data_IF_993090734635
#
_entry.id   IF_993090734635
#
_cell.length_a   1.000
_cell.length_b   1.000
_cell.length_c   1.000
_cell.angle_alpha   90.00
_cell.angle_beta   90.00
_cell.angle_gamma   90.00
#
_symmetry.space_group_name_H-M   'P 1'
#
loop_
_entity.id
_entity.type
_entity.pdbx_description
1 polymer ?
#
# COMPACT_ATOMS: atom_id res chain seq x y z
N UNK A 1 -32.51 -9.99 -38.93
CA UNK A 1 -30.68 -9.70 -39.05
C UNK A 1 -30.06 -8.36 -38.73
N UNK A 2 -29.37 -9.29 -37.38
CA UNK A 2 -28.23 -7.82 -36.82
C UNK A 2 -26.94 -7.54 -37.90
N UNK A 3 -27.04 -6.76 -38.27
CA UNK A 3 -26.22 -6.06 -38.67
C UNK A 3 -24.98 -5.90 -38.02
N UNK A 4 -24.05 -6.92 -38.02
CA UNK A 4 -22.32 -6.64 -37.76
C UNK A 4 -22.13 -5.32 -38.07
N UNK A 5 -21.61 -4.36 -36.74
CA UNK A 5 -20.70 -3.31 -37.31
C UNK A 5 -19.57 -3.66 -38.06
N UNK A 6 -19.10 -3.58 -38.91
CA UNK A 6 -17.42 -3.89 -39.39
C UNK A 6 -16.85 -2.87 -38.56
N UNK A 7 -15.90 -3.03 -37.98
CA UNK A 7 -14.70 -2.47 -36.87
C UNK A 7 -14.44 -1.64 -38.03
N UNK A 8 -14.07 -0.19 -37.92
CA UNK A 8 -13.43 0.41 -38.85
C UNK A 8 -12.10 0.15 -38.97
N UNK A 9 -11.10 -0.18 -40.07
CA UNK A 9 -9.41 -0.47 -39.96
C UNK A 9 -8.97 0.81 -39.35
N UNK A 10 -8.03 0.27 -38.21
CA UNK A 10 -7.35 0.98 -37.73
C UNK A 10 -6.45 1.98 -38.50
N UNK A 11 -5.81 3.34 -38.30
CA UNK A 11 -4.83 3.76 -39.37
C UNK A 11 -3.83 3.75 -39.54
N UNK A 12 -3.07 2.79 -38.48
CA UNK A 12 -2.00 2.50 -38.16
C UNK A 12 -1.57 0.81 -38.90
N UNK A 13 0.01 0.51 -39.23
CA UNK A 13 -0.01 -0.92 -39.41
C UNK A 13 0.34 -1.55 -38.46
N UNK A 14 0.62 -2.89 -38.16
CA UNK A 14 0.77 -3.79 -37.17
C UNK A 14 2.56 -3.87 -36.75
N UNK A 15 2.83 -3.06 -37.29
CA UNK A 15 4.66 -2.57 -36.87
C UNK A 15 4.35 -1.06 -36.53
N UNK A 16 3.30 -0.46 -36.74
CA UNK A 16 3.63 0.77 -36.58
C UNK A 16 2.92 0.99 -34.80
N UNK A 17 2.38 -0.05 -34.57
CA UNK A 17 1.49 -0.56 -33.71
C UNK A 17 2.18 -1.33 -32.38
N UNK A 18 3.02 -2.34 -32.80
CA UNK A 18 4.15 -2.42 -32.22
C UNK A 18 5.65 -1.59 -31.72
N UNK A 19 5.69 -0.66 -32.37
CA UNK A 19 6.74 0.01 -31.96
C UNK A 19 6.09 1.28 -31.23
N UNK A 20 4.91 1.34 -31.30
CA UNK A 20 4.33 2.19 -30.16
C UNK A 20 4.28 1.54 -28.57
N UNK A 21 3.70 0.20 -28.84
CA UNK A 21 3.85 -0.45 -27.53
C UNK A 21 4.71 -0.86 -27.31
N UNK A 22 6.14 -1.16 -28.04
CA UNK A 22 7.28 -1.44 -27.77
C UNK A 22 8.17 0.38 -26.99
N UNK A 23 7.36 1.00 -27.24
CA UNK A 23 8.31 2.42 -26.51
C UNK A 23 8.34 2.40 -25.25
N UNK A 24 9.21 2.80 -24.40
CA UNK A 24 9.18 2.85 -22.80
C UNK A 24 8.98 4.33 -22.43
N UNK A 25 7.59 3.92 -21.53
CA UNK A 25 7.45 5.55 -20.83
C UNK A 25 8.12 6.21 -20.42
N UNK A 26 9.39 5.77 -19.62
CA UNK A 26 10.26 6.39 -19.14
C UNK A 26 11.18 7.27 -19.97
N UNK A 27 11.76 6.94 -20.60
CA UNK A 27 12.23 7.22 -22.31
C UNK A 27 11.46 8.20 -22.75
N UNK A 28 10.72 7.88 -23.03
CA UNK A 28 9.54 8.99 -23.46
C UNK A 28 9.31 10.22 -22.64
N UNK A 29 9.13 10.18 -21.47
CA UNK A 29 8.47 11.21 -20.57
C UNK A 29 9.66 12.38 -20.41
N UNK A 30 11.16 11.57 -19.99
CA UNK A 30 12.07 11.99 -20.18
C UNK A 30 12.57 12.83 -21.65
N UNK A 31 12.59 13.03 -22.74
CA UNK A 31 12.62 13.38 -23.55
C UNK A 31 11.71 14.39 -23.85
N UNK A 32 11.02 14.34 -23.04
CA UNK A 32 9.50 15.27 -23.13
C UNK A 32 9.49 16.19 -22.08
N UNK A 33 10.76 16.05 -21.28
CA UNK A 33 10.98 17.16 -20.51
C UNK A 33 10.52 16.68 -19.43
N UNK A 34 10.29 15.78 -18.57
CA UNK A 34 9.96 15.05 -17.43
C UNK A 34 11.10 14.73 -16.68
N UNK A 35 11.61 15.25 -15.56
CA UNK A 35 12.48 14.66 -15.11
C UNK A 35 11.96 13.19 -13.66
N UNK A 36 13.07 12.63 -14.25
CA UNK A 36 12.66 11.51 -13.18
C UNK A 36 13.59 10.90 -12.31
N UNK A 37 13.26 10.10 -11.11
CA UNK A 37 14.42 9.45 -10.17
C UNK A 37 13.87 7.91 -9.96
N UNK A 38 14.86 7.54 -9.27
CA UNK A 38 14.83 5.88 -9.33
C UNK A 38 13.37 5.75 -8.05
N UNK A 39 12.75 5.27 -7.91
CA UNK A 39 11.75 4.94 -6.65
C UNK A 39 12.77 3.45 -6.50
N UNK A 40 11.25 2.35 -5.86
CA UNK A 40 11.92 1.44 -5.36
C UNK A 40 12.49 0.13 -6.09
N UNK A 41 13.04 -0.60 -6.09
CA UNK A 41 13.10 -2.10 -7.05
C UNK A 41 12.95 -2.15 -8.39
N UNK A 42 11.37 -1.74 -8.27
CA UNK A 42 10.71 -1.62 -9.72
C UNK A 42 9.75 -0.65 -10.49
N UNK A 43 10.22 0.43 -10.04
CA UNK A 43 9.61 1.29 -10.17
C UNK A 43 10.60 3.21 -10.50
N UNK A 44 9.91 4.08 -11.14
CA UNK A 44 10.76 5.23 -11.55
C UNK A 44 9.40 6.09 -11.52
N UNK A 45 10.13 7.22 -10.40
CA UNK A 45 9.14 8.34 -9.84
C UNK A 45 9.31 9.60 -11.24
N UNK A 46 8.86 10.34 -11.37
CA UNK A 46 8.80 11.46 -11.71
C UNK A 46 8.44 12.44 -11.03
N UNK A 47 9.48 13.60 -10.79
CA UNK A 47 9.50 14.61 -9.96
C UNK A 47 8.96 15.52 -10.13
N UNK A 48 8.04 16.28 -9.04
CA UNK A 48 7.24 17.20 -9.27
C UNK A 48 5.72 17.02 -10.41
N UNK A 49 5.28 15.50 -10.41
CA UNK A 49 4.25 15.66 -11.22
C UNK A 49 3.11 14.43 -10.27
N UNK A 50 2.78 14.94 -9.05
CA UNK A 50 1.77 15.01 -8.13
C UNK A 50 1.88 13.38 -7.73
N UNK A 51 2.87 12.68 -7.81
CA UNK A 51 2.56 11.04 -7.39
C UNK A 51 2.81 9.95 -8.37
N UNK A 52 3.26 10.95 -9.55
CA UNK A 52 3.25 9.70 -11.09
C UNK A 52 4.67 9.08 -10.95
N UNK A 53 4.28 7.30 -11.26
CA UNK A 53 5.68 6.19 -11.34
C UNK A 53 5.19 5.71 -12.49
N UNK A 54 6.31 5.03 -12.67
CA UNK A 54 6.28 3.89 -14.23
C UNK A 54 7.13 2.72 -13.68
N UNK A 55 6.38 2.38 -13.83
CA UNK A 55 6.26 0.41 -13.19
C UNK A 55 6.76 -0.49 -14.62
N UNK A 56 7.17 -1.90 -14.05
CA UNK A 56 6.80 -2.87 -15.39
C UNK A 56 8.03 -2.58 -16.63
N UNK A 57 9.31 -2.21 -16.13
CA UNK A 57 10.33 -1.48 -16.82
C UNK A 57 9.98 -0.39 -17.87
N UNK A 58 9.52 0.52 -17.63
CA UNK A 58 8.58 1.40 -18.48
C UNK A 58 7.81 1.02 -19.14
N UNK A 59 6.59 0.08 -19.22
CA UNK A 59 5.72 -0.09 -19.76
C UNK A 59 4.06 0.12 -19.22
N UNK A 60 4.66 0.68 -18.20
CA UNK A 60 3.30 1.01 -17.49
C UNK A 60 3.47 2.51 -16.11
N UNK A 61 2.76 3.20 -15.85
CA UNK A 61 2.29 3.94 -15.42
C UNK A 61 0.82 4.23 -14.21
N UNK A 62 0.88 5.06 -13.26
CA UNK A 62 0.44 4.98 -12.37
C UNK A 62 0.17 6.36 -11.38
N UNK A 63 -0.17 7.15 -10.96
CA UNK A 63 -0.65 8.14 -10.67
C UNK A 63 -1.26 8.35 -9.50
N UNK A 64 -0.83 8.50 -8.54
CA UNK A 64 -1.12 8.14 -7.08
C UNK A 64 -2.29 9.83 -6.76
N UNK A 65 -2.35 10.55 -7.33
CA UNK A 65 -3.09 11.89 -7.36
C UNK A 65 -4.06 12.37 -8.01
N UNK A 66 -4.18 11.39 -9.02
CA UNK A 66 -4.87 11.69 -10.37
C UNK A 66 -5.79 10.21 -10.12
N UNK A 67 -5.14 9.30 -9.60
CA UNK A 67 -5.74 7.33 -9.70
C UNK A 67 -5.61 7.15 -11.45
N UNK A 68 -5.12 8.08 -11.98
CA UNK A 68 -4.66 7.46 -13.66
C UNK A 68 -3.68 6.26 -14.08
N UNK A 69 -3.81 5.50 -14.88
CA UNK A 69 -3.25 4.35 -14.90
C UNK A 69 -3.21 3.92 -16.57
N UNK A 70 -2.20 3.38 -16.57
CA UNK A 70 -2.36 3.33 -18.15
C UNK A 70 -1.01 2.37 -19.06
N UNK A 71 -0.85 2.11 -20.08
CA UNK A 71 0.31 2.49 -21.05
C UNK A 71 0.69 3.87 -22.08
N UNK A 72 1.92 3.18 -22.27
CA UNK A 72 2.05 4.60 -23.23
C UNK A 72 1.15 6.07 -24.14
N UNK A 73 0.11 4.60 -24.83
CA UNK A 73 -0.83 5.66 -25.28
C UNK A 73 -1.60 6.62 -24.21
N UNK A 74 -1.84 5.95 -23.56
CA UNK A 74 -2.76 6.48 -21.91
C UNK A 74 -2.50 7.65 -21.10
N UNK A 75 -0.49 7.68 -21.33
CA UNK A 75 -0.20 8.61 -20.24
C UNK A 75 -0.08 9.47 -21.50
N UNK A 76 0.51 9.59 -22.77
CA UNK A 76 0.39 10.48 -24.52
C UNK A 76 -0.98 11.20 -23.91
N UNK A 77 -2.08 10.56 -23.82
CA UNK A 77 -3.25 11.17 -23.70
C UNK A 77 -3.51 12.03 -22.79
N UNK A 78 -3.16 11.62 -21.21
CA UNK A 78 -3.53 12.25 -20.14
C UNK A 78 -2.51 13.56 -19.77
N UNK A 79 -1.34 13.44 -20.20
CA UNK A 79 -0.10 14.49 -20.03
C UNK A 79 0.64 15.33 -21.05
N UNK A 80 -0.01 14.86 -22.17
CA UNK A 80 -0.13 15.77 -23.60
C UNK A 80 -1.08 16.36 -23.78
N UNK A 81 -1.87 15.98 -23.47
CA UNK A 81 -3.43 16.36 -23.85
C UNK A 81 -4.16 16.64 -25.05
N UNK A 82 -3.62 15.17 -25.89
CA UNK A 82 -3.84 14.21 -27.03
C UNK A 82 -5.78 14.03 -26.17
N UNK A 83 -6.13 14.25 -27.27
CA UNK A 83 -8.14 14.16 -27.16
C UNK A 83 -8.14 12.92 -27.66
N UNK A 84 -7.24 12.35 -28.59
CA UNK A 84 -7.75 10.92 -29.48
C UNK A 84 -6.36 9.79 -29.19
N UNK A 85 -7.28 8.46 -29.42
CA UNK A 85 -5.70 7.64 -29.46
C UNK A 85 -4.81 7.89 -30.70
N UNK A 86 -5.31 8.24 -31.79
CA UNK A 86 -4.91 8.32 -32.66
C UNK A 86 -3.78 9.73 -33.08
N UNK A 87 -4.15 10.56 -32.34
CA UNK A 87 -3.21 11.79 -31.88
C UNK A 87 -1.96 10.78 -30.98
N UNK A 88 -2.53 10.66 -30.26
CA UNK A 88 -0.86 10.40 -28.98
C UNK A 88 -0.44 9.38 -29.86
N UNK A 89 -0.99 8.07 -30.54
CA UNK A 89 0.14 7.33 -31.22
C UNK A 89 0.57 7.95 -32.37
N UNK A 90 0.36 8.61 -32.88
CA UNK A 90 1.11 9.63 -33.90
C UNK A 90 2.07 10.61 -33.55
N UNK A 91 1.99 11.10 -32.04
CA UNK A 91 3.06 11.83 -31.44
C UNK A 91 4.36 10.49 -31.19
N UNK A 92 3.34 9.63 -30.18
CA UNK A 92 4.58 8.49 -30.24
C UNK A 92 5.78 8.04 -31.49
N UNK A 93 5.22 7.54 -32.41
CA UNK A 93 5.70 7.62 -33.45
C UNK A 93 6.37 8.88 -34.51
N UNK A 94 6.63 9.91 -34.07
CA UNK A 94 7.04 11.16 -34.49
C UNK A 94 8.25 11.26 -33.16
N UNK A 95 8.11 10.76 -32.25
CA UNK A 95 9.28 10.76 -31.50
C UNK A 95 10.29 9.99 -31.55
N UNK A 96 11.59 11.10 -31.40
CA UNK A 96 12.80 9.76 -31.58
C UNK A 96 13.47 9.38 -30.60
N UNK A 97 12.50 8.95 -29.80
CA UNK A 97 12.55 8.21 -28.22
C UNK A 97 13.18 6.27 -28.75
N UNK A 98 13.31 6.14 -29.89
CA UNK A 98 13.63 4.73 -30.02
C UNK A 98 15.34 4.62 -29.84
N UNK A 99 15.37 3.86 -29.03
CA UNK A 99 16.66 3.13 -28.95
C UNK A 99 17.82 4.08 -27.79
N UNK A 100 17.61 5.13 -27.44
CA UNK A 100 18.06 6.33 -26.12
C UNK A 100 17.26 5.29 -24.89
N UNK A 101 18.18 5.13 -23.96
CA UNK A 101 18.02 4.57 -22.87
C UNK A 101 18.24 5.85 -21.98
N UNK A 102 16.77 5.95 -20.92
CA UNK A 102 16.67 7.19 -20.38
C UNK A 102 17.80 7.36 -19.39
N UNK A 103 18.49 8.62 -19.18
CA UNK A 103 19.23 8.38 -18.31
C UNK A 103 18.63 9.12 -17.07
N UNK A 104 18.59 7.69 -16.32
CA UNK A 104 17.80 7.78 -15.04
C UNK A 104 18.66 8.04 -14.11
N UNK A 105 18.89 10.38 -13.67
CA UNK A 105 19.15 10.74 -12.69
C UNK A 105 19.37 9.79 -11.14
N UNK A 106 20.46 9.67 -10.87
CA UNK A 106 20.45 9.25 -9.75
C UNK A 106 19.85 10.04 -8.82
N UNK A 107 19.31 9.45 -7.77
CA UNK A 107 18.08 10.43 -6.82
C UNK A 107 19.11 10.75 -6.49
N UNK A 108 19.03 12.42 -6.78
CA UNK A 108 19.92 13.60 -5.80
C UNK A 108 20.35 12.94 -4.22
N UNK A 109 21.74 13.21 -3.43
CA UNK A 109 21.57 12.66 -2.33
C UNK A 109 20.47 13.40 -1.74
N UNK A 110 19.73 12.72 -0.99
CA UNK A 110 18.33 13.51 -0.12
C UNK A 110 19.42 13.90 0.81
N UNK A 111 18.69 15.51 0.73
CA UNK A 111 19.31 16.40 1.83
C UNK A 111 19.09 15.59 3.20
N UNK A 112 19.77 15.60 4.26
CA UNK A 112 19.62 14.45 5.10
C UNK A 112 18.72 15.11 5.94
N UNK A 113 17.78 13.92 5.87
CA UNK A 113 16.11 14.43 6.65
C UNK A 113 16.61 15.04 7.80
N UNK A 114 15.79 16.59 7.73
CA UNK A 114 15.31 17.09 9.06
C UNK A 114 15.16 16.21 10.32
N UNK A 115 15.28 17.10 11.37
CA UNK A 115 14.92 16.11 12.47
C UNK A 115 13.00 15.87 12.50
N UNK A 116 12.78 14.70 12.64
CA UNK A 116 11.39 14.17 13.09
C UNK A 116 11.09 15.07 14.47
N UNK A 117 10.09 16.28 14.27
CA UNK A 117 8.67 16.72 15.71
C UNK A 117 7.84 15.95 15.47
N UNK A 118 7.61 15.22 17.04
CA UNK A 118 6.00 15.28 16.56
C UNK A 118 5.16 16.18 17.02
N UNK A 119 3.91 15.66 16.80
CA UNK A 119 3.10 16.80 16.78
C UNK A 119 2.74 17.17 18.61
N UNK A 120 2.18 18.03 18.37
CA UNK A 120 1.70 18.77 19.47
C UNK A 120 0.70 17.92 20.31
N UNK A 121 1.17 17.40 21.99
CA UNK A 121 0.04 16.50 22.23
C UNK A 121 -1.33 17.33 22.34
N UNK A 122 -2.49 16.87 22.45
CA UNK A 122 -3.42 17.77 22.73
C UNK A 122 -3.69 17.18 24.79
N UNK A 123 -4.89 18.02 24.85
CA UNK A 123 -4.32 18.31 26.76
C UNK A 123 -4.76 17.18 27.09
N UNK A 124 -5.93 16.66 26.52
CA UNK A 124 -6.40 14.88 26.82
C UNK A 124 -6.85 13.92 25.75
N UNK A 125 -6.79 12.71 26.11
CA UNK A 125 -7.04 12.26 24.73
C UNK A 125 -8.13 11.30 24.47
N UNK A 126 -8.98 11.98 24.99
CA UNK A 126 -10.68 11.34 24.98
C UNK A 126 -11.14 11.12 23.63
N UNK A 127 -11.33 11.95 22.58
CA UNK A 127 -11.51 11.84 20.85
C UNK A 127 -10.63 10.52 20.79
N UNK A 128 -9.35 10.42 20.83
CA UNK A 128 -8.15 9.15 20.02
C UNK A 128 -8.95 7.77 21.21
N UNK A 129 -9.33 7.74 22.49
CA UNK A 129 -10.06 6.89 23.16
C UNK A 129 -11.46 6.47 22.79
N UNK A 130 -11.99 7.80 22.00
CA UNK A 130 -13.65 7.10 21.92
C UNK A 130 -13.45 6.52 20.29
N UNK A 131 -12.61 7.14 19.32
CA UNK A 131 -12.41 6.79 17.74
C UNK A 131 -11.81 5.58 18.22
N UNK A 132 -11.03 5.06 18.76
CA UNK A 132 -10.57 3.87 19.09
C UNK A 132 -11.78 2.54 19.17
N UNK A 133 -12.12 2.94 20.56
CA UNK A 133 -13.16 2.04 21.01
C UNK A 133 -14.45 1.64 20.32
N UNK A 134 -14.98 3.39 19.42
CA UNK A 134 -16.69 3.65 19.15
C UNK A 134 -16.05 3.02 17.78
N UNK A 135 -15.30 4.02 16.90
CA UNK A 135 -14.89 3.43 15.75
C UNK A 135 -14.29 2.29 15.26
N UNK A 136 -13.82 2.12 16.07
CA UNK A 136 -12.35 0.92 15.96
C UNK A 136 -12.21 -0.23 16.32
N UNK A 137 -13.51 -0.77 17.18
CA UNK A 137 -13.72 -1.25 18.43
C UNK A 137 -12.64 -1.99 19.14
N UNK A 138 -11.90 -1.21 19.43
CA UNK A 138 -10.47 -1.87 20.42
C UNK A 138 -11.01 -2.29 21.20
N UNK A 139 -10.89 -2.37 22.47
CA UNK A 139 -10.70 -2.74 23.88
C UNK A 139 -9.87 -1.46 24.51
N UNK A 140 -10.22 -1.37 25.67
CA UNK A 140 -9.92 0.15 26.22
C UNK A 140 -8.58 -0.41 27.13
N UNK A 141 -8.51 -1.67 27.74
CA UNK A 141 -7.13 -2.38 28.11
C UNK A 141 -6.22 -1.76 27.71
N UNK A 142 -6.02 -2.30 26.24
CA UNK A 142 -5.06 -2.58 25.13
C UNK A 142 -4.99 -0.77 24.53
N UNK A 143 -5.87 -0.10 24.51
CA UNK A 143 -5.65 1.43 24.02
C UNK A 143 -4.79 1.97 25.44
N UNK A 144 -4.95 1.82 26.45
CA UNK A 144 -4.77 2.46 27.61
C UNK A 144 -3.51 1.44 27.76
N UNK A 145 -2.58 0.73 27.77
CA UNK A 145 -1.54 0.03 27.38
C UNK A 145 -0.93 0.44 26.57
N UNK A 146 -1.43 1.05 24.95
CA UNK A 146 -0.27 1.90 24.72
C UNK A 146 0.05 3.29 24.54
N UNK A 147 -1.16 4.22 25.37
CA UNK A 147 -0.85 5.05 26.26
C UNK A 147 0.02 5.56 26.77
N UNK A 148 0.09 4.77 27.66
CA UNK A 148 0.90 4.47 28.83
C UNK A 148 2.23 4.43 28.43
N UNK A 149 2.84 3.51 27.34
CA UNK A 149 3.72 3.44 26.43
C UNK A 149 4.21 4.83 25.25
N UNK A 150 3.23 5.67 25.25
CA UNK A 150 3.53 6.92 24.78
C UNK A 150 3.12 6.41 22.86
N UNK A 151 2.92 5.00 22.76
CA UNK A 151 2.94 4.61 21.22
C UNK A 151 1.27 5.43 20.81
N UNK A 152 0.67 5.65 21.46
CA UNK A 152 -0.63 6.38 20.91
C UNK A 152 -1.23 7.47 21.76
N UNK A 153 -1.19 8.45 20.88
CA UNK A 153 -1.59 9.75 21.74
C UNK A 153 -2.46 10.49 20.78
N UNK A 154 -3.03 11.93 21.04
CA UNK A 154 -4.16 12.64 20.57
C UNK A 154 -3.29 13.47 20.41
N UNK A 155 -3.10 14.15 18.68
CA UNK A 155 -2.26 15.50 18.40
C UNK A 155 -3.88 16.66 19.03
N UNK A 156 -3.17 17.82 18.75
CA UNK A 156 -3.38 18.98 18.76
C UNK A 156 -2.28 19.92 17.64
N UNK A 157 -2.96 20.44 16.79
CA UNK A 157 -2.16 21.44 16.32
C UNK A 157 -3.37 22.40 15.23
N UNK A 158 -2.70 23.74 14.91
CA UNK A 158 -3.37 24.65 14.66
C UNK A 158 -2.66 25.01 13.13
N UNK A 159 -2.67 25.15 12.12
CA UNK A 159 -2.68 25.34 10.59
C UNK A 159 -3.60 26.34 9.98
N UNK A 160 -2.33 27.06 9.80
CA UNK A 160 -3.48 28.10 8.75
C UNK A 160 -4.02 27.25 7.26
N UNK A 161 -5.08 27.26 7.38
CA UNK A 161 -5.52 26.65 5.71
C UNK A 161 -5.18 27.43 4.23
N UNK A 162 -4.82 26.32 3.91
CA UNK A 162 -3.97 27.03 2.31
C UNK A 162 -4.46 27.59 1.53
N UNK A 163 -6.22 27.58 1.15
CA UNK A 163 -6.85 28.67 0.68
C UNK A 163 -7.29 29.63 1.54
N UNK A 164 -8.11 29.34 2.44
CA UNK A 164 -8.50 30.43 3.26
C UNK A 164 -7.36 31.76 4.19
N UNK A 165 -6.56 30.80 4.82
CA UNK A 165 -5.70 31.60 5.33
C UNK A 165 -5.56 31.46 7.15
N UNK A 166 -6.93 30.95 7.45
CA UNK A 166 -7.41 30.87 8.39
C UNK A 166 -6.98 29.75 9.51
N UNK A 167 -6.87 30.35 10.40
CA UNK A 167 -6.30 29.05 11.72
C UNK A 167 -7.50 28.08 11.87
N UNK A 168 -6.99 26.98 11.36
CA UNK A 168 -8.02 25.58 11.61
C UNK A 168 -6.85 24.73 12.60
N UNK A 169 -7.62 24.09 13.53
CA UNK A 169 -7.09 23.23 14.41
C UNK A 169 -7.32 21.83 14.08
N UNK A 170 -6.41 21.08 14.01
CA UNK A 170 -6.41 19.68 13.44
C UNK A 170 -5.94 18.53 14.72
N UNK A 171 -6.51 17.63 14.47
CA UNK A 171 -6.62 16.71 15.67
C UNK A 171 -6.34 15.13 15.18
N UNK A 172 -5.63 14.44 15.27
CA UNK A 172 -5.08 13.17 14.49
C UNK A 172 -5.01 12.20 15.87
N UNK A 173 -5.33 10.84 15.63
CA UNK A 173 -4.51 9.71 16.36
C UNK A 173 -3.29 9.76 15.66
N UNK A 174 -2.43 9.61 16.90
CA UNK A 174 -0.92 9.29 16.38
C UNK A 174 -0.56 8.32 16.97
N UNK A 175 0.41 7.12 16.11
CA UNK A 175 1.24 5.60 16.12
C UNK A 175 2.59 5.88 16.06
N UNK A 176 3.05 6.31 17.17
CA UNK A 176 4.69 6.58 17.13
C UNK A 176 5.54 5.19 17.44
N UNK A 177 6.38 5.25 16.42
CA UNK A 177 7.70 4.39 16.61
C UNK A 177 8.68 5.07 17.09
N UNK A 178 9.65 4.21 18.39
CA UNK A 178 10.77 4.74 18.49
C UNK A 178 12.06 3.88 18.22
N UNK A 179 13.01 4.82 18.42
CA UNK A 179 14.61 4.14 18.56
C UNK A 179 14.89 3.55 19.64
N UNK A 180 16.05 2.99 19.96
CA UNK A 180 16.63 2.75 21.29
C UNK A 180 17.20 3.35 22.44
N UNK A 181 16.82 4.51 22.09
CA UNK A 181 17.41 5.52 23.23
C UNK A 181 16.10 6.28 23.23
N UNK A 182 14.65 5.63 22.96
CA UNK A 182 13.16 6.67 23.27
C UNK A 182 13.39 7.33 22.53
N UNK A 183 13.90 7.96 21.84
CA UNK A 183 13.60 9.16 20.76
C UNK A 183 12.10 8.36 19.83
N UNK A 184 11.32 9.49 19.78
CA UNK A 184 10.62 9.20 18.28
C UNK A 184 11.33 9.15 16.88
N UNK A 185 10.94 8.34 15.81
CA UNK A 185 11.76 8.61 14.36
C UNK A 185 10.74 8.03 13.65
N UNK A 186 9.47 7.55 13.94
CA UNK A 186 8.28 7.95 13.45
C UNK A 186 7.12 7.53 13.53
N UNK A 187 6.10 8.42 12.94
CA UNK A 187 4.85 9.02 13.42
C UNK A 187 3.47 8.94 12.24
N UNK A 188 3.00 7.74 12.16
CA UNK A 188 1.95 7.53 11.56
C UNK A 188 0.52 8.69 12.29
N UNK A 189 -0.37 9.47 11.43
CA UNK A 189 -1.72 10.13 12.08
C UNK A 189 -2.33 9.64 10.96
N UNK A 190 -3.69 9.80 11.75
CA UNK A 190 -4.93 9.66 11.16
C UNK A 190 -6.05 10.20 11.65
N UNK A 191 -6.82 11.00 10.67
CA UNK A 191 -8.26 11.87 11.95
C UNK A 191 -8.81 10.80 12.64
N UNK A 192 -9.44 11.59 13.33
CA UNK A 192 -10.10 10.46 13.96
C UNK A 192 -12.01 10.78 13.44
N UNK A 193 -12.00 11.48 12.79
CA UNK A 193 -13.69 12.34 12.09
C UNK A 193 -13.91 11.19 10.91
N UNK A 194 -15.15 11.27 10.80
CA UNK A 194 -15.89 10.11 9.79
C UNK A 194 -15.66 10.80 8.46
N UNK A 195 -15.95 12.40 8.59
CA UNK A 195 -15.95 12.63 6.99
C UNK A 195 -14.35 12.84 6.48
N UNK A 196 -13.44 12.66 7.46
CA UNK A 196 -12.14 12.49 6.86
C UNK A 196 -11.66 11.44 6.29
N UNK A 197 -10.54 11.30 5.11
CA UNK A 197 -10.05 10.07 4.95
C UNK A 197 -8.40 10.63 4.94
N UNK A 198 -7.75 11.19 5.89
CA UNK A 198 -6.67 11.83 6.09
C UNK A 198 -5.79 11.04 7.05
N UNK A 199 -4.74 10.32 6.29
CA UNK A 199 -3.57 9.24 6.75
C UNK A 199 -2.48 9.72 6.00
N UNK A 200 -1.38 9.97 7.22
CA UNK A 200 -0.13 10.50 6.74
C UNK A 200 1.11 10.28 7.83
N UNK A 201 2.03 10.20 7.05
CA UNK A 201 2.90 10.30 8.10
C UNK A 201 3.58 11.85 8.45
N UNK A 202 4.02 11.68 9.63
CA UNK A 202 4.88 13.08 10.17
C UNK A 202 6.07 13.67 9.29
N UNK A 203 6.28 14.43 8.44
CA UNK A 203 7.37 15.17 8.38
C UNK A 203 8.83 14.51 8.47
N UNK A 204 9.43 14.09 7.97
CA UNK A 204 10.65 13.35 8.63
C UNK A 204 10.46 11.88 9.05
N UNK A 205 9.81 11.40 9.13
CA UNK A 205 9.58 9.98 10.05
C UNK A 205 10.24 9.35 8.97
N UNK A 206 10.60 8.48 9.62
CA UNK A 206 12.17 7.23 9.49
C UNK A 206 11.05 5.31 9.56
N UNK A 207 10.39 5.57 8.56
CA UNK A 207 10.20 4.22 8.64
C UNK A 207 10.64 2.72 8.73
N UNK A 208 12.01 2.95 8.76
CA UNK A 208 12.59 1.88 9.44
C UNK A 208 12.64 1.57 10.83
N UNK A 209 11.79 2.29 11.88
CA UNK A 209 11.58 2.24 13.05
C UNK A 209 9.88 2.63 12.66
N UNK A 210 9.23 1.54 12.61
CA UNK A 210 7.77 1.62 11.96
C UNK A 210 6.81 1.48 14.00
N UNK A 211 5.44 1.38 13.94
CA UNK A 211 4.96 1.12 15.30
C UNK A 211 5.25 -0.10 15.85
N UNK A 212 5.76 -0.79 16.77
CA UNK A 212 5.94 -2.09 17.32
C UNK A 212 4.78 -2.06 18.82
N UNK A 213 4.56 -3.37 18.80
CA UNK A 213 4.08 -3.72 20.23
C UNK A 213 5.01 -5.09 20.71
N UNK A 214 5.93 -4.75 21.36
CA UNK A 214 7.07 -5.87 21.58
C UNK A 214 6.41 -6.90 22.65
N UNK A 215 6.80 -8.05 22.40
CA UNK A 215 6.37 -9.58 22.90
C UNK A 215 7.52 -10.10 23.79
N UNK A 216 7.36 -11.40 23.86
CA UNK A 216 8.21 -12.31 25.01
C UNK A 216 8.54 -13.58 24.39
N UNK A 217 7.92 -13.73 22.92
CA UNK A 217 8.17 -15.38 22.50
C UNK A 217 9.30 -14.79 21.17
N UNK A 218 8.93 -16.06 20.53
CA UNK A 218 9.70 -16.59 19.09
C UNK A 218 8.95 -15.63 18.07
N UNK A 219 8.07 -15.52 18.13
CA UNK A 219 6.64 -14.79 17.33
C UNK A 219 6.75 -13.71 16.97
N UNK A 220 7.01 -12.77 15.79
CA UNK A 220 6.54 -11.88 15.37
C UNK A 220 5.55 -11.92 14.11
N UNK A 221 4.42 -10.92 14.39
CA UNK A 221 3.65 -10.72 13.17
C UNK A 221 3.36 -9.20 12.89
N UNK A 222 3.88 -9.32 11.04
CA UNK A 222 4.23 -7.68 10.50
C UNK A 222 2.63 -7.39 9.56
N UNK A 223 2.61 -6.19 9.84
CA UNK A 223 1.55 -5.53 9.53
C UNK A 223 1.43 -4.01 8.26
N UNK A 224 0.93 -3.86 7.75
CA UNK A 224 0.76 -2.54 6.55
C UNK A 224 0.66 -1.51 7.63
N UNK A 225 -0.03 -1.20 8.67
CA UNK A 225 -0.61 -0.50 9.46
C UNK A 225 -0.73 -0.25 11.15
N UNK A 226 -0.35 0.31 11.69
CA UNK A 226 -0.39 0.35 13.35
C UNK A 226 -1.55 -0.11 13.91
N UNK A 227 -2.82 0.14 12.99
CA UNK A 227 -4.18 -0.13 13.48
C UNK A 227 -4.90 -1.65 13.50
N UNK A 228 -4.03 -2.37 12.46
CA UNK A 228 -4.21 -3.56 11.76
C UNK A 228 -3.74 -4.22 12.88
N UNK A 229 -1.96 -4.17 13.21
CA UNK A 229 -1.60 -4.71 14.50
C UNK A 229 -2.05 -4.44 15.77
N UNK A 230 -2.88 -3.92 15.86
CA UNK A 230 -3.66 -3.49 17.69
C UNK A 230 -5.04 -4.34 17.84
N UNK A 231 -5.70 -4.30 16.35
CA UNK A 231 -6.79 -5.14 16.07
C UNK A 231 -6.89 -6.98 15.93
N UNK A 232 -5.61 -6.98 15.38
CA UNK A 232 -5.17 -8.34 15.69
C UNK A 232 -4.64 -8.78 17.14
N UNK A 233 -4.13 -7.77 17.30
CA UNK A 233 -3.52 -7.92 19.23
C UNK A 233 -5.22 -8.25 19.61
N UNK A 234 -6.08 -7.43 19.96
CA UNK A 234 -7.39 -7.38 20.34
C UNK A 234 -8.76 -8.56 19.58
N UNK A 235 -8.26 -9.08 18.32
CA UNK A 235 -8.66 -10.48 18.18
C UNK A 235 -8.47 -11.56 18.69
N UNK A 236 -6.72 -11.89 19.48
CA UNK A 236 -6.20 -12.43 20.26
C UNK A 236 -6.73 -12.50 21.26
N UNK A 237 -7.10 -11.39 22.08
CA UNK A 237 -7.49 -11.20 23.65
C UNK A 237 -9.24 -11.82 23.53
N UNK A 238 -9.65 -11.98 22.25
CA UNK A 238 -10.78 -11.88 22.17
C UNK A 238 -11.11 -14.01 21.84
N UNK A 239 -10.37 -14.15 21.60
CA UNK A 239 -10.32 -15.86 21.43
C UNK A 239 -9.08 -16.56 22.32
N UNK A 240 -8.84 -15.66 23.69
CA UNK A 240 -8.29 -15.85 25.06
C UNK A 240 -6.81 -16.29 24.96
N UNK A 241 -6.08 -15.55 24.04
CA UNK A 241 -4.83 -15.73 23.73
C UNK A 241 -4.22 -14.20 24.27
N UNK A 242 -3.48 -14.41 24.69
CA UNK A 242 -2.10 -13.02 25.65
C UNK A 242 -2.18 -12.13 24.85
N UNK A 243 -2.52 -11.27 24.46
CA UNK A 243 -2.17 -10.75 23.39
C UNK A 243 -0.87 -9.79 23.43
N UNK A 244 -0.50 -9.83 24.76
CA UNK A 244 1.19 -9.42 24.85
C UNK A 244 2.45 -10.69 24.84
N UNK A 245 1.67 -11.52 24.32
CA UNK A 245 3.20 -12.56 24.05
C UNK A 245 3.72 -12.32 22.98
N UNK A 246 3.26 -12.64 21.85
CA UNK A 246 4.03 -12.24 20.87
C UNK A 246 4.19 -10.44 20.03
N UNK A 247 5.33 -10.55 19.45
CA UNK A 247 5.72 -9.29 19.21
C UNK A 247 4.91 -8.47 17.46
N UNK A 248 4.58 -7.70 17.53
CA UNK A 248 3.73 -7.13 16.07
C UNK A 248 5.07 -5.88 15.84
N UNK A 249 5.11 -5.60 14.60
CA UNK A 249 5.47 -4.73 13.69
C UNK A 249 4.79 -4.16 12.46
N UNK A 250 4.24 -3.12 12.71
CA UNK A 250 3.75 -2.38 11.35
C UNK A 250 4.35 -1.26 10.76
N UNK A 251 5.06 -1.28 9.35
CA UNK A 251 4.98 -0.23 8.46
C UNK A 251 5.20 0.76 8.17
N UNK A 252 3.86 0.56 7.72
CA UNK A 252 3.27 1.91 7.76
C UNK A 252 2.90 2.50 5.84
N UNK A 253 3.73 0.97 5.59
CA UNK A 253 3.91 0.64 3.83
C UNK A 253 3.81 -0.95 3.73
N UNK A 254 4.09 -1.35 2.87
CA UNK A 254 4.67 -2.22 2.17
C UNK A 254 5.60 -2.11 1.87
N UNK A 255 7.04 -2.00 2.62
CA UNK A 255 8.20 -2.42 3.30
C UNK A 255 8.55 -3.06 3.80
N UNK A 256 9.25 -3.73 4.05
CA UNK A 256 10.00 -4.86 5.08
C UNK A 256 10.86 -4.08 5.98
N UNK A 257 11.10 -3.08 6.09
CA UNK A 257 12.27 -2.24 6.52
C UNK A 257 12.30 -2.37 8.06
N UNK A 258 11.34 -2.09 8.42
CA UNK A 258 10.92 -1.68 9.99
C UNK A 258 11.06 -3.33 10.71
N UNK A 259 10.64 -4.65 9.78
CA UNK A 259 10.88 -5.33 10.00
C UNK A 259 12.63 -5.93 10.29
N UNK A 260 12.79 -5.40 9.37
CA UNK A 260 14.84 -5.98 10.01
C UNK A 260 15.43 -5.56 10.56
N UNK A 261 15.09 -4.26 10.92
CA UNK A 261 15.55 -3.36 11.71
C UNK A 261 15.15 -4.28 13.03
N UNK A 262 13.69 -4.64 13.05
CA UNK A 262 13.18 -5.26 14.63
C UNK A 262 14.01 -6.31 15.00
N UNK A 263 14.01 -7.55 13.97
CA UNK A 263 14.58 -8.85 13.87
C UNK A 263 15.98 -8.59 14.31
N UNK A 264 16.96 -7.50 13.89
CA UNK A 264 18.44 -6.81 14.58
C UNK A 264 18.56 -6.84 15.50
N UNK A 265 17.61 -6.40 16.24
CA UNK A 265 17.34 -6.02 18.03
C UNK A 265 16.65 -7.23 18.86
N UNK A 266 15.88 -8.25 17.99
CA UNK A 266 15.22 -9.32 18.54
C UNK A 266 15.67 -10.69 18.03
N UNK A 267 16.67 -10.66 18.53
CA UNK A 267 17.60 -12.17 17.70
C UNK A 267 16.68 -13.60 18.18
N UNK A 268 16.26 -13.42 19.06
CA UNK A 268 15.12 -14.46 19.70
C UNK A 268 14.01 -14.74 19.00
N UNK A 269 13.72 -13.49 18.21
CA UNK A 269 12.37 -13.67 16.87
C UNK A 269 12.97 -15.23 16.12
N UNK A 270 12.31 -15.84 15.65
CA UNK A 270 12.64 -17.21 14.46
C UNK A 270 11.39 -17.36 13.48
N UNK A 271 10.17 -16.96 14.30
CA UNK A 271 9.39 -17.02 13.28
C UNK A 271 8.48 -15.83 13.15
N UNK A 272 8.13 -15.43 11.83
CA UNK A 272 7.58 -14.56 11.01
C UNK A 272 6.20 -14.67 10.76
N UNK A 273 4.87 -14.35 10.84
CA UNK A 273 3.64 -14.18 10.66
C UNK A 273 3.59 -12.82 9.59
N UNK A 274 3.27 -12.95 8.29
CA UNK A 274 2.64 -11.74 7.13
C UNK A 274 1.42 -11.65 7.45
N UNK A 275 0.83 -10.66 7.85
CA UNK A 275 -0.47 -10.22 7.98
C UNK A 275 -0.79 -9.16 7.15
N UNK A 276 -0.60 -8.69 5.73
CA UNK A 276 -0.92 -7.81 4.99
C UNK A 276 -2.57 -7.85 4.82
N UNK A 277 -2.91 -6.49 4.42
CA UNK A 277 -4.07 -6.35 3.46
C UNK A 277 -4.91 -7.39 2.32
N UNK A 278 -6.00 -7.65 2.19
CA UNK A 278 -6.48 -8.60 1.62
C UNK A 278 -7.62 -8.14 0.86
N UNK A 279 -6.67 -7.35 -0.44
CA UNK A 279 -7.57 -6.26 -1.33
C UNK A 279 -7.91 -7.08 -2.52
N UNK A 280 -8.46 -8.50 -2.05
CA UNK A 280 -9.54 -8.85 -3.35
C UNK A 280 -10.05 -8.22 -4.19
N UNK A 281 -10.71 -6.94 -4.15
CA UNK A 281 -11.12 -5.65 -4.97
C UNK A 281 -10.51 -5.18 -6.01
N UNK A 282 -9.16 -5.66 -5.56
CA UNK A 282 -7.68 -4.91 -6.94
C UNK A 282 -7.52 -5.47 -7.64
N UNK A 283 -7.87 -4.56 -8.44
CA UNK A 283 -7.51 -4.94 -10.20
C UNK A 283 -6.73 -4.42 -11.04
N UNK A 284 -5.93 -4.97 -11.98
CA UNK A 284 -4.42 -4.84 -12.77
C UNK A 284 -5.42 -4.05 -13.73
N UNK A 285 -4.60 -2.90 -14.43
CA UNK A 285 -4.83 -2.02 -15.90
C UNK A 285 -5.40 -3.18 -17.21
N UNK A 286 -5.30 -4.32 -17.21
CA UNK A 286 -5.93 -5.34 -17.86
C UNK A 286 -7.04 -6.13 -17.30
N UNK A 287 -7.50 -5.38 -15.72
CA UNK A 287 -8.87 -6.10 -15.41
C UNK A 287 -8.68 -7.35 -14.61
N UNK A 288 -7.35 -8.02 -14.59
CA UNK A 288 -7.45 -9.21 -13.59
C UNK A 288 -7.36 -8.79 -12.29
N UNK A 289 -8.38 -9.54 -11.35
CA UNK A 289 -7.94 -9.43 -9.41
C UNK A 289 -6.57 -9.68 -9.32
N UNK A 290 -6.24 -8.77 -8.30
CA UNK A 290 -4.59 -8.41 -7.90
C UNK A 290 -4.63 -7.95 -6.75
N UNK A 291 -4.41 -9.34 -5.60
CA UNK A 291 -4.16 -8.31 -4.19
C UNK A 291 -3.39 -8.70 -4.01
N UNK A 292 -2.62 -7.86 -4.01
CA UNK A 292 -1.39 -7.01 -3.58
C UNK A 292 -0.86 -6.85 -2.52
N UNK A 293 -1.81 -7.25 -1.56
CA UNK A 293 -1.22 -7.12 -0.15
C UNK A 293 -0.80 -9.05 0.01
N UNK A 294 -1.29 -9.72 -0.46
CA UNK A 294 -1.26 -11.29 -0.55
C UNK A 294 -0.29 -11.48 -1.34
N UNK A 295 0.17 -10.73 -2.58
CA UNK A 295 0.85 -11.17 -3.08
C UNK A 295 2.41 -10.45 -2.11
N UNK A 296 1.96 -9.75 -1.84
CA UNK A 296 3.51 -9.17 -1.33
C UNK A 296 4.29 -9.97 0.04
N UNK A 297 2.61 -10.61 0.97
CA UNK A 297 2.77 -11.34 2.27
C UNK A 297 3.81 -12.87 1.45
N UNK A 298 3.43 -13.46 0.11
CA UNK A 298 4.16 -14.41 -0.41
C UNK A 298 5.58 -14.19 -0.96
N UNK A 299 5.79 -13.03 -1.61
CA UNK A 299 7.28 -12.62 -1.70
C UNK A 299 8.17 -12.43 -0.42
N UNK A 300 7.41 -12.14 0.52
CA UNK A 300 8.10 -11.25 1.84
C UNK A 300 8.47 -12.77 2.50
N UNK A 301 7.19 -13.50 2.21
CA UNK A 301 7.55 -14.94 3.01
C UNK A 301 8.63 -15.76 2.37
N UNK A 302 8.87 -15.59 1.45
CA UNK A 302 9.88 -16.56 0.37
C UNK A 302 11.38 -15.83 0.79
N UNK A 303 11.29 -14.43 1.03
CA UNK A 303 12.46 -13.75 0.99
C UNK A 303 12.84 -14.24 2.72
N UNK A 304 12.14 -13.94 3.67
CA UNK A 304 12.37 -13.94 4.75
C UNK A 304 12.86 -15.85 5.20
N UNK A 305 12.69 -17.21 4.45
CA UNK A 305 12.48 -18.21 4.64
C UNK A 305 14.35 -18.30 3.99
N UNK A 306 14.43 -18.14 3.17
CA UNK A 306 15.95 -17.86 2.38
C UNK A 306 16.76 -17.49 3.21
N UNK A 307 16.45 -16.38 4.63
CA UNK A 307 17.23 -15.93 5.14
C UNK A 307 17.59 -16.82 6.96
N UNK A 308 16.60 -18.28 6.66
CA UNK A 308 16.42 -18.87 7.81
C UNK A 308 15.58 -18.64 9.04
N UNK A 309 14.47 -17.43 8.60
CA UNK A 309 12.85 -17.50 9.64
C UNK A 309 12.09 -18.63 9.43
N UNK A 310 11.41 -19.16 10.00
CA UNK A 310 10.12 -19.67 9.66
C UNK A 310 8.78 -18.95 9.83
N UNK A 311 8.45 -19.15 8.13
CA UNK A 311 7.63 -18.20 7.55
C UNK A 311 6.25 -18.87 7.91
N UNK A 312 4.97 -17.81 7.85
CA UNK A 312 3.63 -17.89 8.18
C UNK A 312 2.84 -16.58 6.98
N UNK A 313 2.11 -16.78 6.62
CA UNK A 313 0.89 -15.72 6.12
C UNK A 313 -0.55 -15.76 6.72
N UNK A 314 -0.71 -14.86 7.70
CA UNK A 314 -2.56 -15.32 8.22
C UNK A 314 -2.99 -13.94 7.50
N UNK A 315 -3.78 -14.18 6.49
CA UNK A 315 -4.72 -13.37 5.74
C UNK A 315 -6.22 -13.22 6.44
N UNK A 316 -6.46 -11.61 6.45
CA UNK A 316 -7.64 -11.28 7.07
C UNK A 316 -8.71 -11.95 6.32
N UNK A 317 -10.18 -11.99 6.86
CA UNK A 317 -11.22 -12.53 6.57
C UNK A 317 -11.80 -11.33 5.68
N UNK A 318 -11.83 -10.38 5.48
CA UNK A 318 -12.38 -9.46 5.64
C UNK A 318 -11.02 -8.41 4.95
N UNK A 319 -11.49 -7.16 4.51
CA UNK A 319 -10.41 -6.47 3.88
C UNK A 319 -9.13 -6.31 4.42
N UNK A 320 -9.28 -5.82 5.88
CA UNK A 320 -7.92 -5.93 6.97
C UNK A 320 -8.59 -6.10 8.15
N UNK A 321 -7.39 -6.27 9.00
CA UNK A 321 -7.89 -7.01 10.87
C UNK A 321 -8.85 -6.12 11.52
N UNK A 322 -8.80 -4.85 10.74
CA UNK A 322 -9.35 -3.93 11.99
C UNK A 322 -10.85 -4.55 11.11
N UNK A 323 -11.49 -4.20 9.81
CA UNK A 323 -12.53 -4.76 9.77
C UNK A 323 -13.30 -6.21 10.35
N UNK A 324 -12.42 -7.28 10.37
CA UNK A 324 -12.40 -8.18 10.96
C UNK A 324 -12.98 -8.28 12.23
N UNK A 325 -12.21 -7.67 13.12
CA UNK A 325 -12.15 -6.93 14.49
C UNK A 325 -13.90 -6.57 14.54
N UNK A 326 -13.97 -5.48 13.72
CA UNK A 326 -15.26 -5.03 14.06
C UNK A 326 -16.46 -5.74 13.41
N UNK A 327 -16.57 -6.98 12.50
CA UNK A 327 -17.50 -7.76 12.03
C UNK A 327 -17.78 -8.63 13.55
N UNK A 328 -16.51 -8.91 13.83
CA UNK A 328 -16.39 -9.97 14.88
C UNK A 328 -17.45 -9.68 15.81
N UNK A 329 -17.28 -7.99 16.57
CA UNK A 329 -17.83 -7.32 17.28
C UNK A 329 -19.02 -7.19 16.95
N UNK A 330 -19.83 -7.25 16.13
CA UNK A 330 -21.58 -6.92 15.48
C UNK A 330 -21.43 -5.55 14.74
N UNK A 331 -20.11 -4.84 15.18
CA UNK A 331 -20.17 -3.39 14.47
C UNK A 331 -20.66 -3.16 13.26
N UNK A 332 -20.54 -3.86 12.11
CA UNK A 332 -20.50 -4.09 10.62
C UNK A 332 -21.07 -5.20 10.63
N UNK A 333 -21.72 -5.29 9.43
CA UNK A 333 -21.87 -6.61 8.71
C UNK A 333 -20.56 -6.85 8.13
N UNK A 334 -20.45 -8.89 7.50
CA UNK A 334 -19.11 -8.57 6.95
C UNK A 334 -19.66 -8.99 5.00
N UNK A 335 -19.06 -8.40 5.07
CA UNK A 335 -19.07 -8.20 3.61
C UNK A 335 -19.37 -9.54 2.57
N UNK A 336 -20.09 -9.56 1.96
CA UNK A 336 -21.35 -10.65 1.15
C UNK A 336 -20.22 -10.48 0.01
N UNK A 337 -19.77 -11.89 0.18
CA UNK A 337 -18.68 -12.54 -1.36
C UNK A 337 -19.62 -13.39 -1.79
N UNK A 338 -19.68 -12.76 -3.32
CA UNK A 338 -20.41 -13.90 -4.07
C UNK A 338 -19.46 -15.48 -4.03
N UNK A 339 -19.37 -15.96 -3.85
CA UNK A 339 -18.75 -17.33 -4.25
C UNK A 339 -18.54 -17.38 -5.74
N UNK A 340 -17.35 -17.50 -5.82
CA UNK A 340 -16.74 -17.99 -7.71
C UNK A 340 -17.37 -19.80 -7.60
N UNK A 341 -17.92 -19.70 -8.36
CA UNK A 341 -18.95 -21.11 -8.45
C UNK A 341 -17.32 -22.23 -8.77
N UNK A 342 -17.33 -23.01 -7.93
CA UNK A 342 -15.91 -23.71 -8.46
C UNK A 342 -15.84 -23.97 -10.27
N UNK A 343 -14.70 -23.93 -10.90
CA UNK A 343 -14.86 -24.22 -12.25
C UNK A 343 -15.10 -26.03 -12.40
N UNK A 344 -16.47 -26.30 -13.08
CA UNK A 344 -16.46 -28.00 -13.34
C UNK A 344 -15.96 -27.96 -14.25
N UNK A 345 -15.04 -29.15 -13.87
CA UNK A 345 -14.03 -29.91 -14.52
C UNK A 345 -14.94 -30.49 -15.41
N UNK A 346 -14.88 -30.53 -16.65
CA UNK A 346 -15.24 -31.01 -17.76
C UNK A 346 -15.01 -32.56 -18.00
N UNK A 347 -15.17 -33.33 -17.14
CA UNK A 347 -15.28 -35.00 -16.91
C UNK A 347 -14.79 -35.30 -18.69
N UNK A 348 -14.27 -35.37 -19.17
CA UNK A 348 -14.19 -36.24 -20.43
C UNK A 348 -14.08 -37.57 -20.36
N UNK A 349 -15.45 -37.99 -20.80
CA UNK A 349 -15.74 -39.16 -20.96
C UNK A 349 -14.66 -40.28 -21.91
N UNK A 350 -14.26 -40.72 -21.08
CA UNK A 350 -13.42 -42.00 -21.71
C UNK A 350 -14.87 -42.99 -22.06
N UNK A 351 -14.59 -43.00 -23.39
CA UNK A 351 -15.88 -44.04 -23.78
C UNK A 351 -14.85 -44.92 -24.38
N UNK A 352 -14.68 -46.24 -22.75
CA UNK A 352 -14.04 -47.70 -23.53
C UNK A 352 -14.75 -48.49 -24.31
N UNK A 353 -15.22 -48.37 -25.70
CA UNK A 353 -15.87 -49.22 -26.56
C UNK A 353 -15.05 -50.62 -26.58
N UNK A 354 -15.83 -51.81 -25.81
CA UNK A 354 -15.47 -53.04 -25.68
C UNK A 354 -17.01 -53.74 -26.40
N UNK A 355 -16.78 -53.71 -27.37
CA UNK A 355 -17.87 -54.64 -28.31
C UNK A 355 -16.83 -56.38 -27.81
N UNK A 356 -17.39 -57.14 -28.54
CA UNK A 356 -18.26 -58.70 -27.42
C UNK A 356 -17.04 -59.66 -28.43
#
# INVERSE_FOLDING_TARGET
>A
MRMQAQARPMPFTEEQMKQVFDTNIIDFAVQNGFQVEKGDRHTVHAKNSGGLYFFNHGRGFYCFTTEKKGNIVDFVMEYFGRRTKTEAIEMILNCEAYGQTAHIVPPAEKAPRGEMVLPPKAPNFNQVIAYLVQTRGIDKDIIYALINQNKIYQSKEEKADKKTGELKTYQNCCFVGYDESGKARYCAMRSMYSNSSFKQDRENSDKTYGFTMEGKSRRVYEFEAALDAISHANLCKLHGVDWMKDHRVAEGCLSDKALHRYLERHPEVTEIVFCYDNDMDSTLPDGTSHNHGQVKAEQASREFAELGYKTFIQTPTEKDFNLDLRVFKGMIAPTIRQATEPDEEQGEDMDDGLEP
#
